data_IF_241937452990
#
_entry.id   IF_241937452990
#
_cell.length_a   1.000
_cell.length_b   1.000
_cell.length_c   1.000
_cell.angle_alpha   90.00
_cell.angle_beta   90.00
_cell.angle_gamma   90.00
#
_symmetry.space_group_name_H-M   'P 1'
#
loop_
_entity.id
_entity.type
_entity.pdbx_description
1 polymer ?
#
# COMPACT_ATOMS: atom_id res chain seq x y z
N UNK A 1 -35.49 9.88 21.30
CA UNK A 1 -35.60 8.07 20.82
C UNK A 1 -34.49 9.03 19.57
N UNK A 2 -33.30 8.36 19.82
CA UNK A 2 -31.94 8.65 19.25
C UNK A 2 -31.93 8.28 17.91
N UNK A 3 -31.39 8.80 16.94
CA UNK A 3 -31.48 8.46 15.53
C UNK A 3 -30.39 7.35 15.53
N UNK A 4 -31.10 5.98 15.43
CA UNK A 4 -30.13 4.77 15.23
C UNK A 4 -29.23 5.31 13.77
N UNK A 5 -28.03 5.43 14.03
CA UNK A 5 -27.49 5.33 12.39
C UNK A 5 -27.36 4.53 11.80
N UNK A 6 -27.18 4.22 10.60
CA UNK A 6 -27.74 3.66 9.46
C UNK A 6 -26.27 3.58 8.71
N UNK A 7 -25.54 1.86 9.19
CA UNK A 7 -24.01 1.56 8.29
C UNK A 7 -24.34 0.98 6.92
N UNK A 8 -24.62 1.98 5.64
CA UNK A 8 -23.42 1.20 4.80
C UNK A 8 -22.79 0.58 4.51
N UNK A 9 -22.72 -0.49 3.91
CA UNK A 9 -21.39 -1.18 3.82
C UNK A 9 -21.59 -2.13 2.73
N UNK A 10 -19.98 -2.52 1.65
CA UNK A 10 -19.84 -3.30 0.81
C UNK A 10 -19.45 -4.80 0.89
N UNK A 11 -20.33 -5.97 0.90
CA UNK A 11 -20.80 -7.18 1.28
C UNK A 11 -19.57 -7.90 -0.29
N UNK A 12 -18.56 -8.67 0.11
CA UNK A 12 -18.37 -9.81 -1.26
C UNK A 12 -19.55 -10.63 -1.29
N UNK A 13 -20.06 -10.58 -2.58
CA UNK A 13 -21.43 -11.11 -3.49
C UNK A 13 -21.30 -12.40 -3.61
N UNK A 14 -20.36 -12.01 -4.89
CA UNK A 14 -19.41 -13.08 -5.86
C UNK A 14 -17.60 -13.01 -5.70
N UNK A 15 -17.36 -14.19 -5.98
CA UNK A 15 -15.41 -14.42 -6.53
C UNK A 15 -14.92 -13.57 -7.85
N UNK A 16 -14.62 -13.01 -7.93
CA UNK A 16 -14.34 -12.68 -9.39
C UNK A 16 -13.51 -13.89 -9.88
N UNK A 17 -13.52 -14.03 -11.39
CA UNK A 17 -13.25 -14.43 -12.49
C UNK A 17 -12.28 -13.69 -12.89
N UNK A 18 -11.24 -13.42 -12.90
CA UNK A 18 -9.96 -12.37 -13.58
C UNK A 18 -10.32 -10.90 -12.86
N UNK A 19 -10.91 -10.16 -13.95
CA UNK A 19 -10.90 -8.51 -12.96
C UNK A 19 -12.03 -8.31 -12.40
N UNK A 20 -11.75 -7.39 -10.85
CA UNK A 20 -12.90 -7.35 -10.00
C UNK A 20 -14.01 -6.42 -11.05
N UNK A 21 -15.04 -6.67 -10.65
CA UNK A 21 -16.08 -5.33 -11.30
C UNK A 21 -17.44 -5.38 -10.07
N UNK A 22 -18.31 -4.37 -10.21
CA UNK A 22 -19.26 -3.84 -9.16
C UNK A 22 -19.52 -4.79 -8.60
N UNK A 23 -20.30 -6.02 -9.68
CA UNK A 23 -21.27 -6.87 -9.41
C UNK A 23 -20.85 -8.29 -8.39
N UNK A 24 -19.25 -8.10 -8.54
CA UNK A 24 -18.45 -8.97 -7.18
C UNK A 24 -19.46 -8.55 -5.94
N UNK A 25 -19.91 -7.43 -5.94
CA UNK A 25 -19.85 -6.52 -4.44
C UNK A 25 -21.75 -6.35 -4.55
N UNK A 26 -22.15 -6.24 -3.10
CA UNK A 26 -23.67 -5.65 -2.40
C UNK A 26 -23.68 -4.45 -1.39
N UNK A 27 -24.21 -4.11 -1.92
CA UNK A 27 -24.34 -2.63 -1.35
C UNK A 27 -25.50 -3.31 0.08
N UNK A 28 -25.16 -3.49 1.06
CA UNK A 28 -25.75 -3.66 2.22
C UNK A 28 -26.10 -2.40 3.41
N UNK A 29 -27.32 -2.24 4.07
CA UNK A 29 -27.61 -1.01 4.71
C UNK A 29 -28.31 -2.03 6.45
N UNK A 30 -27.36 -1.88 7.27
CA UNK A 30 -28.02 -2.44 8.61
C UNK A 30 -27.80 -1.46 9.64
N UNK A 31 -28.58 -1.63 10.68
CA UNK A 31 -28.43 -0.54 12.00
C UNK A 31 -27.03 -0.68 12.46
N UNK A 32 -26.63 0.41 13.09
CA UNK A 32 -25.24 0.39 14.10
C UNK A 32 -25.37 -0.51 15.02
N UNK A 33 -25.04 -1.26 15.36
CA UNK A 33 -25.38 -2.18 16.93
C UNK A 33 -24.61 -1.03 17.93
N UNK A 34 -25.40 -1.46 19.58
CA UNK A 34 -25.52 -0.82 20.38
C UNK A 34 -23.52 -1.63 20.85
N UNK A 35 -22.93 -0.60 21.37
CA UNK A 35 -21.61 -1.14 22.01
C UNK A 35 -21.02 -1.87 22.94
N UNK A 36 -21.16 -2.33 23.28
CA UNK A 36 -20.33 -3.66 23.99
C UNK A 36 -19.11 -3.33 24.75
N UNK A 37 -19.11 -3.48 25.88
CA UNK A 37 -18.19 -3.42 27.35
C UNK A 37 -16.82 -3.57 26.32
N UNK A 38 -15.82 -2.67 26.20
CA UNK A 38 -14.33 -2.80 25.66
C UNK A 38 -14.52 -2.74 23.61
N UNK A 39 -15.46 -2.19 23.62
CA UNK A 39 -15.82 -1.61 22.20
C UNK A 39 -15.78 0.09 21.68
N UNK A 40 -15.42 0.29 21.11
CA UNK A 40 -15.38 1.67 20.03
C UNK A 40 -16.23 1.34 18.97
N UNK A 41 -17.11 3.03 18.50
CA UNK A 41 -17.52 3.27 16.97
C UNK A 41 -16.95 4.42 16.32
N UNK A 42 -16.09 3.68 15.69
CA UNK A 42 -15.72 4.12 13.91
C UNK A 42 -16.59 4.73 13.31
N UNK A 43 -16.41 5.80 12.85
CA UNK A 43 -16.90 6.69 11.45
C UNK A 43 -15.19 6.63 10.61
N UNK A 44 -15.75 6.08 9.89
CA UNK A 44 -14.78 5.61 8.51
C UNK A 44 -14.69 6.77 8.20
N UNK A 45 -13.09 7.09 7.50
CA UNK A 45 -12.80 8.48 6.81
C UNK A 45 -12.09 8.49 5.46
N UNK A 46 -11.33 7.45 5.59
CA UNK A 46 -10.77 7.08 4.30
C UNK A 46 -10.29 5.40 4.06
N UNK A 47 -10.45 4.92 3.23
CA UNK A 47 -9.98 4.00 3.03
C UNK A 47 -8.87 3.85 2.00
N UNK A 48 -8.17 2.62 1.55
CA UNK A 48 -6.87 1.94 0.96
C UNK A 48 -7.14 1.35 0.09
N UNK A 49 -6.93 1.29 -1.58
CA UNK A 49 -6.93 0.11 -2.43
C UNK A 49 -5.70 -0.16 -2.64
N UNK A 50 -5.45 -1.44 -2.40
CA UNK A 50 -3.89 -1.93 -2.35
C UNK A 50 -4.68 -2.97 -3.56
N UNK A 51 -3.71 -3.62 -3.91
CA UNK A 51 -3.23 -4.91 -5.13
C UNK A 51 -3.59 -6.10 -4.23
N UNK A 52 -3.37 -6.32 -2.76
CA UNK A 52 -3.28 -7.31 -1.96
C UNK A 52 -5.07 -7.75 -1.90
N UNK A 53 -5.86 -6.53 -2.16
CA UNK A 53 -7.08 -6.85 -1.71
C UNK A 53 -7.89 -7.62 -2.46
N UNK A 54 -6.88 -7.86 -4.25
CA UNK A 54 -7.38 -8.65 -5.08
C UNK A 54 -7.26 -10.44 -5.38
N UNK A 55 -6.18 -10.44 -4.16
CA UNK A 55 -5.54 -11.47 -3.76
C UNK A 55 -6.76 -12.40 -2.47
N UNK A 56 -6.92 -11.36 -1.38
CA UNK A 56 -8.27 -11.79 -0.56
C UNK A 56 -9.50 -11.83 -1.14
N UNK A 57 -10.08 -11.80 -2.20
CA UNK A 57 -10.80 -12.24 -2.96
C UNK A 57 -11.10 -14.01 -3.48
N UNK A 58 -9.80 -14.19 -3.19
CA UNK A 58 -9.75 -15.52 -4.31
C UNK A 58 -9.99 -16.62 -2.64
N UNK A 59 -10.80 -17.50 -3.09
CA UNK A 59 -10.70 -18.78 -1.89
C UNK A 59 -9.75 -19.88 -2.19
N UNK A 60 -8.28 -19.44 -1.27
CA UNK A 60 -7.01 -20.07 -1.85
C UNK A 60 -6.42 -19.36 -0.20
N UNK A 61 -5.57 -20.87 0.61
CA UNK A 61 -4.75 -20.34 1.58
C UNK A 61 -4.09 -19.23 1.10
N UNK A 62 -3.77 -18.51 2.08
CA UNK A 62 -2.69 -17.16 2.01
C UNK A 62 -2.21 -16.73 3.35
N UNK A 63 -1.31 -15.49 3.20
CA UNK A 63 -0.91 -15.43 4.88
C UNK A 63 -2.07 -14.80 6.02
N UNK A 64 -3.47 -14.71 5.01
CA UNK A 64 -4.65 -14.13 5.79
C UNK A 64 -5.38 -14.55 5.30
N UNK A 65 -6.61 -15.10 5.81
CA UNK A 65 -7.67 -15.63 5.51
C UNK A 65 -8.66 -15.28 4.52
N UNK A 66 -9.22 -15.60 3.32
CA UNK A 66 -9.80 -14.90 2.32
C UNK A 66 -11.01 -14.29 2.99
N UNK A 67 -11.29 -12.64 2.08
CA UNK A 67 -13.07 -13.05 2.70
C UNK A 67 -13.69 -13.64 2.28
N UNK A 68 -14.88 -13.40 3.03
CA UNK A 68 -16.03 -14.54 2.85
C UNK A 68 -16.93 -14.34 1.84
N UNK A 69 -18.03 -15.03 1.33
CA UNK A 69 -19.17 -14.47 0.45
C UNK A 69 -20.34 -14.17 2.15
N UNK A 70 -20.26 -12.66 1.78
CA UNK A 70 -21.34 -12.05 2.41
C UNK A 70 -20.38 -11.21 3.65
N UNK A 71 -19.66 -11.49 3.89
CA UNK A 71 -18.46 -10.43 4.61
C UNK A 71 -18.44 -9.25 3.72
N UNK A 72 -17.86 -8.41 4.59
CA UNK A 72 -17.36 -6.64 4.60
C UNK A 72 -16.12 -6.45 3.70
N UNK A 73 -15.97 -6.24 2.61
CA UNK A 73 -14.78 -6.16 1.76
C UNK A 73 -13.95 -5.53 2.73
N UNK A 74 -12.51 -6.08 2.88
CA UNK A 74 -12.25 -5.66 3.94
C UNK A 74 -10.82 -4.70 3.32
N UNK A 75 -10.37 -4.08 4.35
CA UNK A 75 -9.29 -2.50 4.17
C UNK A 75 -9.01 -2.07 4.83
N UNK A 76 -7.60 -1.64 4.99
CA UNK A 76 -6.81 -0.41 5.56
C UNK A 76 -7.99 0.89 5.63
N UNK A 77 -8.10 1.25 6.87
CA UNK A 77 -8.91 2.28 6.49
C UNK A 77 -8.44 3.31 7.86
N UNK A 78 -8.71 4.71 7.90
CA UNK A 78 -8.37 5.60 8.69
C UNK A 78 -10.21 6.15 9.52
N UNK A 79 -10.39 6.27 10.49
CA UNK A 79 -11.54 6.77 10.78
C UNK A 79 -11.56 7.58 12.21
N UNK A 80 -12.35 8.10 12.90
CA UNK A 80 -12.91 9.11 13.99
C UNK A 80 -13.68 7.90 14.88
N UNK A 81 -13.12 8.05 15.70
CA UNK A 81 -14.03 7.43 17.33
C UNK A 81 -15.22 8.45 17.39
N UNK A 82 -16.61 8.05 17.60
CA UNK A 82 -17.96 8.80 17.49
C UNK A 82 -18.12 8.38 18.92
N UNK A 83 -18.09 7.35 19.47
CA UNK A 83 -18.19 6.72 20.53
C UNK A 83 -17.67 5.44 21.05
N UNK A 84 -17.30 5.43 22.53
CA UNK A 84 -15.96 4.87 23.15
C UNK A 84 -16.90 3.62 24.31
N UNK A 85 -16.62 2.57 24.60
CA UNK A 85 -16.63 1.77 25.70
C UNK A 85 -15.51 1.04 25.89
N UNK A 86 -14.21 1.88 25.75
CA UNK A 86 -12.66 1.12 26.02
C UNK A 86 -12.21 2.34 26.51
N UNK A 87 -12.05 2.41 27.37
CA UNK A 87 -10.62 2.62 28.50
C UNK A 87 -9.55 3.63 27.39
N UNK A 88 -8.77 2.94 26.37
CA UNK A 88 -7.92 3.64 25.57
C UNK A 88 -7.76 4.15 25.29
N UNK A 89 -9.50 4.63 24.24
CA UNK A 89 -9.68 5.23 23.17
C UNK A 89 -10.52 6.33 23.47
N UNK A 90 -10.99 7.54 23.66
CA UNK A 90 -11.51 8.89 23.53
C UNK A 90 -12.22 8.95 22.68
N UNK A 91 -13.87 9.58 22.24
CA UNK A 91 -14.26 10.17 21.31
C UNK A 91 -13.52 11.42 20.80
N UNK A 92 -13.80 11.12 19.22
CA UNK A 92 -12.70 12.14 18.47
C UNK A 92 -11.40 11.79 18.33
N UNK A 93 -10.74 10.93 18.91
CA UNK A 93 -9.17 9.81 18.38
C UNK A 93 -9.84 9.75 16.78
N UNK A 94 -8.45 10.11 16.08
CA UNK A 94 -8.18 9.36 14.80
C UNK A 94 -7.45 8.17 15.04
N UNK A 95 -8.03 7.22 13.95
CA UNK A 95 -7.19 5.23 13.89
C UNK A 95 -7.43 4.47 12.95
N UNK A 96 -5.75 4.13 12.93
CA UNK A 96 -5.73 3.51 11.69
C UNK A 96 -6.30 1.86 12.19
N UNK A 97 -7.31 0.91 10.98
CA UNK A 97 -7.17 -0.37 11.26
C UNK A 97 -7.94 -0.89 10.41
N UNK A 98 -8.10 -1.71 10.12
CA UNK A 98 -8.10 -3.17 9.24
C UNK A 98 -10.54 -2.79 9.30
N UNK A 99 -10.97 -1.69 8.68
CA UNK A 99 -12.61 -1.46 9.07
C UNK A 99 -13.03 -2.00 8.35
N UNK A 100 -12.62 -1.88 6.36
CA UNK A 100 -13.20 -2.45 5.56
C UNK A 100 -14.06 -1.36 4.94
N UNK A 101 -14.90 -1.96 4.00
CA UNK A 101 -15.62 -1.16 2.96
C UNK A 101 -17.13 -0.64 3.99
N UNK A 102 -16.91 -0.26 4.53
CA UNK A 102 -18.08 0.13 5.48
C UNK A 102 -18.07 2.00 5.60
N UNK A 103 -19.36 2.56 6.43
CA UNK A 103 -19.44 3.69 6.77
C UNK A 103 -19.19 3.79 8.31
N UNK A 104 -19.63 3.07 9.06
CA UNK A 104 -19.11 2.66 10.30
C UNK A 104 -19.22 1.03 11.07
N UNK A 105 -17.97 1.29 12.21
CA UNK A 105 -17.53 -0.16 12.17
C UNK A 105 -17.26 0.02 13.74
N UNK A 106 -18.37 -1.04 14.31
CA UNK A 106 -18.92 -1.42 15.93
C UNK A 106 -17.22 -2.58 16.15
N UNK A 107 -16.24 -1.83 16.83
CA UNK A 107 -15.18 -3.11 16.80
C UNK A 107 -14.37 -2.96 18.40
N UNK A 108 -13.86 -3.87 19.06
CA UNK A 108 -12.57 -3.64 19.78
C UNK A 108 -11.56 -3.19 19.46
N UNK A 109 -10.66 -3.53 20.17
CA UNK A 109 -9.22 -2.93 19.97
C UNK A 109 -8.67 -4.00 19.19
N UNK A 110 -8.74 -5.56 19.54
CA UNK A 110 -7.89 -6.18 18.52
C UNK A 110 -8.15 -6.99 17.38
N UNK A 111 -9.77 -5.84 16.71
CA UNK A 111 -10.02 -6.32 15.92
C UNK A 111 -9.23 -5.73 14.28
N UNK A 112 -9.26 -7.13 13.61
CA UNK A 112 -8.48 -6.57 12.33
C UNK A 112 -7.40 -7.32 12.31
N UNK A 113 -6.62 -6.89 10.92
CA UNK A 113 -5.54 -7.96 10.80
C UNK A 113 -4.12 -7.11 12.04
N UNK A 114 -4.44 -6.33 12.21
CA UNK A 114 -3.34 -5.79 13.28
C UNK A 114 -4.27 -4.49 14.27
N UNK A 115 -3.90 -4.77 15.57
CA UNK A 115 -3.93 -3.64 16.53
C UNK A 115 -4.97 -2.75 15.91
N UNK A 116 -5.96 -2.09 16.45
CA UNK A 116 -6.49 -0.56 15.97
C UNK A 116 -5.31 0.50 16.86
N UNK A 117 -4.93 1.53 16.06
CA UNK A 117 -3.60 3.00 16.36
C UNK A 117 -4.23 3.62 16.43
N UNK A 118 -4.00 4.63 17.24
CA UNK A 118 -4.04 5.45 17.39
C UNK A 118 -3.34 6.88 16.55
N UNK A 119 -3.81 7.25 15.72
CA UNK A 119 -2.83 8.45 14.75
C UNK A 119 -2.49 9.49 15.84
N UNK A 120 -1.39 9.96 15.72
CA UNK A 120 -0.28 10.97 16.70
C UNK A 120 -0.67 11.87 15.94
N UNK A 121 -1.27 13.36 16.62
CA UNK A 121 -1.58 14.50 16.64
C UNK A 121 -1.08 15.41 15.50
N UNK A 122 -1.78 16.14 14.28
CA UNK A 122 -1.13 17.05 13.79
C UNK A 122 -0.78 16.49 12.33
N UNK A 123 -0.28 15.15 12.00
CA UNK A 123 -0.77 14.44 11.35
C UNK A 123 -1.48 14.56 10.29
N UNK A 124 -2.31 14.50 8.64
CA UNK A 124 -2.99 13.99 8.12
C UNK A 124 -3.52 12.77 7.96
N UNK A 125 -4.76 13.06 7.97
CA UNK A 125 -5.09 11.34 8.33
C UNK A 125 -4.69 10.26 7.49
N UNK A 126 -4.75 10.79 5.90
CA UNK A 126 -4.36 10.02 4.72
C UNK A 126 -3.12 9.31 4.60
N UNK A 127 -2.30 10.17 5.46
CA UNK A 127 -0.55 9.69 5.84
C UNK A 127 -0.66 8.08 6.21
N UNK A 128 -1.70 8.00 7.26
CA UNK A 128 -1.54 6.63 7.83
C UNK A 128 -2.00 5.49 6.85
N UNK A 129 -2.26 5.82 5.83
CA UNK A 129 -3.02 4.91 5.27
C UNK A 129 -1.27 4.71 3.81
N UNK A 130 -0.56 6.03 3.89
CA UNK A 130 0.36 5.94 2.85
C UNK A 130 1.75 6.05 3.69
N UNK A 131 2.87 7.04 4.09
CA UNK A 131 3.99 6.84 4.20
C UNK A 131 3.71 6.09 6.22
N UNK A 132 2.90 6.42 6.51
CA UNK A 132 2.72 5.70 7.49
C UNK A 132 2.11 4.82 7.90
N UNK A 133 1.68 3.84 6.81
CA UNK A 133 1.16 2.91 6.59
C UNK A 133 1.70 1.42 5.70
N UNK A 134 1.19 0.70 5.61
CA UNK A 134 2.18 -0.60 4.89
C UNK A 134 2.53 -0.51 3.90
N UNK A 135 2.49 0.95 3.13
CA UNK A 135 3.30 1.14 2.02
C UNK A 135 4.61 1.51 2.10
N UNK A 136 4.45 2.63 3.27
CA UNK A 136 5.58 3.17 3.53
C UNK A 136 6.17 2.41 4.32
N UNK A 137 6.01 1.58 5.09
CA UNK A 137 6.72 0.70 6.07
C UNK A 137 7.37 -0.41 5.31
N UNK A 138 6.70 -0.66 3.63
CA UNK A 138 7.19 -1.96 2.79
C UNK A 138 8.50 -0.70 2.17
N UNK A 139 8.42 0.42 1.66
CA UNK A 139 9.53 1.23 1.16
C UNK A 139 10.43 1.47 2.13
N UNK A 140 10.57 1.54 3.43
CA UNK A 140 11.53 1.58 4.67
C UNK A 140 12.20 0.30 4.74
N UNK A 141 11.57 -0.73 5.19
CA UNK A 141 12.60 -1.90 5.15
C UNK A 141 13.24 -2.44 4.11
N UNK A 142 12.89 -2.41 2.90
CA UNK A 142 12.94 -2.73 2.05
C UNK A 142 14.12 -1.49 1.19
N UNK A 143 13.79 -0.28 1.50
CA UNK A 143 15.32 -0.12 1.46
C UNK A 143 16.17 0.11 2.17
N UNK A 144 15.78 0.59 3.62
CA UNK A 144 16.68 0.97 4.88
C UNK A 144 17.87 -0.68 5.16
N UNK A 145 16.78 -1.52 5.55
CA UNK A 145 17.20 -2.46 6.02
C UNK A 145 17.57 -3.62 4.97
N UNK A 146 17.27 -3.80 3.83
CA UNK A 146 17.48 -4.45 2.66
C UNK A 146 18.79 -3.92 1.82
N UNK A 147 18.62 -2.83 1.27
CA UNK A 147 18.84 -2.32 -0.15
C UNK A 147 20.04 -1.33 0.45
N UNK A 148 19.88 -0.95 1.52
CA UNK A 148 21.11 -0.02 2.22
C UNK A 148 21.40 0.79 1.65
N UNK A 149 21.18 1.76 0.59
CA UNK A 149 21.33 2.72 -0.27
C UNK A 149 22.79 3.62 0.43
N UNK A 150 23.92 3.88 -0.14
CA UNK A 150 25.10 4.86 0.05
C UNK A 150 25.43 5.89 -0.51
N UNK A 151 26.29 6.55 -0.36
CA UNK A 151 27.11 7.95 -1.26
C UNK A 151 27.25 7.50 -2.32
N UNK A 152 26.94 7.81 -3.75
CA UNK A 152 27.37 7.53 -4.84
C UNK A 152 26.27 6.30 -5.53
N UNK A 153 25.43 5.51 -5.28
CA UNK A 153 24.73 4.19 -5.59
C UNK A 153 23.87 4.85 -6.83
N UNK A 154 23.42 4.21 -7.29
CA UNK A 154 22.36 4.11 -8.61
C UNK A 154 21.17 3.27 -7.80
N UNK A 155 20.28 3.65 -7.71
CA UNK A 155 18.95 2.82 -7.48
C UNK A 155 18.04 2.65 -8.55
N UNK A 156 17.10 2.07 -8.59
CA UNK A 156 16.12 2.08 -9.81
C UNK A 156 15.00 1.28 -9.32
N UNK A 157 13.99 1.99 -9.22
CA UNK A 157 12.63 1.77 -8.96
C UNK A 157 11.39 1.39 -9.71
N UNK A 158 11.23 0.19 -9.52
CA UNK A 158 9.97 -0.17 -10.88
C UNK A 158 8.64 0.03 -10.14
N UNK A 159 7.81 0.32 -10.88
CA UNK A 159 6.05 0.85 -10.06
C UNK A 159 6.64 2.67 -9.60
N UNK A 160 7.41 2.98 -10.31
CA UNK A 160 8.10 4.05 -9.35
C UNK A 160 6.51 5.26 -9.13
N UNK A 161 5.62 5.53 -9.69
CA UNK A 161 4.77 6.31 -9.32
C UNK A 161 3.41 5.58 -8.23
N UNK A 162 3.72 4.42 -8.23
CA UNK A 162 3.09 4.14 -7.07
C UNK A 162 3.40 4.53 -5.71
N UNK A 163 2.55 3.73 -4.66
CA UNK A 163 2.27 4.69 -3.23
C UNK A 163 3.77 3.77 -2.52
N UNK A 164 4.21 2.48 -2.93
CA UNK A 164 5.23 1.91 -2.23
C UNK A 164 7.04 2.86 -3.20
N UNK A 165 6.33 2.38 -4.24
CA UNK A 165 7.99 2.97 -5.42
C UNK A 165 8.13 4.31 -5.03
N UNK A 166 6.87 5.34 -5.20
CA UNK A 166 7.63 6.79 -4.99
C UNK A 166 8.38 6.61 -3.52
N UNK A 167 7.42 6.53 -2.86
CA UNK A 167 8.33 6.57 -1.29
C UNK A 167 9.84 5.71 -1.05
N UNK A 168 9.84 4.38 -1.99
CA UNK A 168 11.00 3.85 -1.49
C UNK A 168 12.45 4.80 -2.17
N UNK A 169 11.98 5.64 -3.55
CA UNK A 169 13.04 5.74 -4.34
C UNK A 169 13.16 7.69 -3.39
N UNK A 170 12.00 8.01 -2.50
CA UNK A 170 12.71 9.21 -2.08
C UNK A 170 13.72 8.86 -0.71
N UNK A 171 12.93 7.87 0.16
CA UNK A 171 14.20 7.19 0.68
C UNK A 171 15.89 6.77 0.08
N UNK A 172 15.50 6.60 -0.70
CA UNK A 172 16.89 6.22 -1.28
C UNK A 172 17.96 7.27 -1.53
N UNK A 173 16.81 8.10 -2.00
CA UNK A 173 17.52 10.18 -1.88
C UNK A 173 18.08 10.48 -0.99
N UNK A 174 17.54 10.41 0.04
CA UNK A 174 17.46 10.81 1.31
C UNK A 174 18.61 9.86 2.33
N UNK A 175 18.95 8.60 1.84
CA UNK A 175 20.26 8.32 2.00
C UNK A 175 21.19 8.58 1.34
N UNK A 176 21.18 9.40 0.42
CA UNK A 176 22.72 9.62 -0.41
C UNK A 176 22.64 8.35 -1.67
N UNK A 177 21.64 8.02 -2.15
CA UNK A 177 21.68 7.61 -3.48
C UNK A 177 22.00 9.08 -4.63
N UNK A 178 22.59 8.46 -5.94
CA UNK A 178 23.41 9.81 -6.47
C UNK A 178 22.33 9.81 -7.76
N UNK A 179 21.81 8.71 -7.77
CA UNK A 179 20.95 8.44 -8.89
C UNK A 179 20.19 7.88 -8.82
N UNK A 180 18.87 7.96 -9.03
CA UNK A 180 17.51 7.66 -8.31
C UNK A 180 16.42 6.92 -10.13
N UNK A 181 16.65 6.24 -10.57
CA UNK A 181 16.00 5.87 -11.48
C UNK A 181 14.13 5.51 -11.34
N UNK A 182 13.41 6.13 -11.76
CA UNK A 182 12.29 5.34 -11.99
C UNK A 182 11.78 4.38 -13.57
N UNK A 183 10.81 3.56 -13.00
CA UNK A 183 10.24 2.64 -14.19
C UNK A 183 8.54 3.34 -13.94
N UNK A 184 8.10 3.76 -15.02
CA UNK A 184 6.31 3.99 -14.65
C UNK A 184 5.78 3.87 -16.13
N UNK A 185 4.20 4.11 -16.14
CA UNK A 185 3.77 3.91 -17.72
C UNK A 185 3.36 4.85 -18.17
N UNK A 186 4.00 5.51 -19.17
CA UNK A 186 3.31 6.77 -19.47
C UNK A 186 4.03 7.81 -19.20
N UNK A 187 3.68 9.13 -20.07
CA UNK A 187 4.40 10.12 -19.91
C UNK A 187 4.25 10.56 -18.39
N UNK A 188 3.15 10.90 -18.16
CA UNK A 188 1.99 11.95 -17.03
C UNK A 188 2.92 11.36 -15.71
N UNK A 189 2.97 9.91 -15.84
CA UNK A 189 3.26 9.28 -14.47
C UNK A 189 4.85 9.52 -14.38
N UNK A 190 5.48 9.17 -15.54
CA UNK A 190 7.24 9.51 -15.59
C UNK A 190 7.37 11.00 -15.10
N UNK A 191 6.99 12.28 -15.77
CA UNK A 191 6.87 13.47 -15.32
C UNK A 191 6.32 13.88 -13.86
N UNK A 192 5.64 13.37 -13.16
CA UNK A 192 5.14 13.06 -11.76
C UNK A 192 6.23 12.40 -11.47
N UNK A 193 7.08 11.29 -11.35
CA UNK A 193 7.82 11.04 -10.96
C UNK A 193 9.73 11.48 -10.70
N UNK A 194 9.68 12.64 -11.74
CA UNK A 194 10.50 13.58 -11.71
C UNK A 194 10.32 14.79 -10.98
N UNK A 195 9.34 15.23 -11.48
CA UNK A 195 8.74 16.82 -11.29
C UNK A 195 8.40 17.21 -9.30
N UNK A 196 7.73 15.59 -9.15
CA UNK A 196 6.83 15.80 -7.84
C UNK A 196 7.61 14.52 -6.99
N UNK A 197 7.99 13.61 -7.29
CA UNK A 197 8.71 12.67 -6.77
C UNK A 197 9.98 12.70 -6.25
N UNK A 198 10.57 13.39 -6.79
CA UNK A 198 12.20 13.68 -7.01
C UNK A 198 13.03 12.93 -7.27
N UNK A 199 12.82 11.90 -8.22
CA UNK A 199 13.40 11.21 -9.04
C UNK A 199 14.78 11.86 -9.81
N UNK A 200 15.53 11.22 -10.37
CA UNK A 200 16.39 11.94 -11.07
C UNK A 200 16.38 11.47 -12.57
N UNK A 201 15.34 10.89 -13.72
CA UNK A 201 14.68 10.20 -14.54
C UNK A 201 13.90 9.14 -14.02
N UNK A 202 12.79 8.97 -14.90
CA UNK A 202 11.92 7.80 -15.57
C UNK A 202 11.99 7.42 -16.66
N UNK A 203 11.92 5.98 -16.73
CA UNK A 203 11.14 4.76 -17.96
C UNK A 203 10.37 4.86 -18.17
N UNK A 204 9.62 5.55 -19.28
CA UNK A 204 8.48 5.18 -19.67
C UNK A 204 8.28 3.50 -20.36
N UNK A 205 7.90 2.56 -19.66
CA UNK A 205 7.95 1.22 -20.16
C UNK A 205 6.73 0.96 -21.38
N UNK A 206 6.19 1.95 -21.57
CA UNK A 206 5.26 1.61 -22.58
C UNK A 206 5.72 2.09 -23.89
N UNK A 207 6.25 2.86 -24.08
CA UNK A 207 6.69 3.51 -25.01
C UNK A 207 8.00 3.61 -25.44
N UNK A 208 9.44 3.39 -24.25
CA UNK A 208 10.67 3.37 -24.33
C UNK A 208 10.89 1.85 -24.39
N UNK A 209 12.46 1.53 -25.05
CA UNK A 209 12.92 0.55 -24.57
C UNK A 209 13.60 0.55 -23.60
N UNK A 210 13.25 -0.39 -22.42
CA UNK A 210 13.64 -0.40 -21.07
C UNK A 210 15.04 -0.75 -20.78
N UNK A 211 15.65 -1.69 -21.88
CA UNK A 211 17.31 -1.74 -21.75
C UNK A 211 17.97 -1.13 -21.91
N UNK A 212 17.71 -0.66 -23.59
CA UNK A 212 18.52 0.60 -23.78
C UNK A 212 18.62 1.92 -22.85
N UNK A 213 17.43 2.17 -22.45
CA UNK A 213 17.48 3.31 -21.72
C UNK A 213 18.28 3.25 -20.37
N UNK A 214 17.84 2.16 -19.54
CA UNK A 214 18.80 1.71 -18.64
C UNK A 214 20.55 1.89 -18.38
N UNK A 215 20.56 1.45 -19.55
CA UNK A 215 22.00 1.30 -20.19
C UNK A 215 22.72 3.08 -20.40
N UNK A 216 22.10 4.17 -20.76
CA UNK A 216 21.65 5.18 -21.12
C UNK A 216 22.36 5.65 -19.69
N UNK A 217 21.00 5.60 -18.98
CA UNK A 217 21.07 6.35 -17.31
C UNK A 217 21.54 5.80 -16.41
N UNK A 218 22.01 4.13 -15.97
CA UNK A 218 22.72 3.58 -15.26
C UNK A 218 24.39 2.72 -16.22
N UNK A 219 25.25 3.74 -16.96
CA UNK A 219 25.85 2.89 -17.86
C UNK A 219 27.05 1.86 -16.85
N UNK A 220 27.58 2.51 -15.37
CA UNK A 220 28.24 1.48 -14.46
C UNK A 220 27.39 0.60 -14.07
N UNK A 221 25.84 0.52 -13.90
CA UNK A 221 25.18 -0.69 -13.64
C UNK A 221 24.20 -0.37 -12.58
N UNK A 222 23.34 -1.08 -11.97
CA UNK A 222 22.45 -0.63 -11.00
C UNK A 222 22.78 -1.10 -9.69
N UNK A 223 23.23 -0.52 -8.66
CA UNK A 223 23.86 -0.82 -7.65
C UNK A 223 22.23 -1.66 -6.74
N UNK A 224 21.18 -0.84 -6.45
CA UNK A 224 20.19 -1.51 -6.05
C UNK A 224 18.46 -1.54 -6.87
N UNK A 225 18.25 -2.69 -6.69
CA UNK A 225 16.94 -2.37 -7.16
C UNK A 225 15.61 -2.86 -6.51
N UNK A 226 14.65 -1.62 -6.33
CA UNK A 226 13.40 -2.05 -5.65
C UNK A 226 12.40 -2.49 -7.22
N UNK A 227 11.92 -3.59 -6.61
CA UNK A 227 11.33 -4.42 -7.47
C UNK A 227 9.71 -4.50 -6.70
N UNK A 228 9.12 -3.63 -7.69
CA UNK A 228 7.59 -3.58 -7.26
C UNK A 228 5.98 -4.22 -8.78
N UNK A 229 7.15 -4.73 -9.52
CA UNK A 229 6.54 -5.26 -10.64
C UNK A 229 6.78 -6.71 -11.25
N UNK A 230 8.03 -7.19 -11.17
CA UNK A 230 8.44 -8.63 -11.27
C UNK A 230 8.58 -8.57 -12.88
N UNK A 231 8.36 -10.01 -14.02
CA UNK A 231 8.42 -9.85 -15.05
C UNK A 231 9.71 -9.25 -15.76
N UNK A 232 9.28 -9.32 -17.16
CA UNK A 232 10.24 -9.08 -18.03
C UNK A 232 10.84 -8.04 -17.42
N UNK A 233 10.31 -6.78 -16.94
CA UNK A 233 11.41 -5.54 -16.05
C UNK A 233 12.07 -5.95 -15.11
N UNK A 234 11.85 -6.90 -14.56
CA UNK A 234 13.02 -7.72 -13.34
C UNK A 234 14.37 -8.27 -14.03
N UNK A 235 13.71 -9.12 -15.46
CA UNK A 235 14.73 -9.37 -16.16
C UNK A 235 15.67 -9.02 -16.51
N UNK A 236 15.05 -7.46 -16.78
CA UNK A 236 16.26 -6.39 -18.13
C UNK A 236 16.49 -5.54 -16.85
N UNK A 237 16.15 -5.67 -15.54
CA UNK A 237 17.00 -4.91 -14.03
C UNK A 237 18.05 -6.06 -13.96
N UNK A 238 18.09 -7.37 -13.66
CA UNK A 238 18.93 -7.80 -13.25
C UNK A 238 19.96 -8.14 -14.72
N UNK A 239 19.71 -8.29 -15.44
CA UNK A 239 20.75 -8.43 -16.12
C UNK A 239 21.99 -6.61 -16.64
N UNK A 240 21.68 -6.23 -15.78
CA UNK A 240 22.21 -4.28 -16.12
C UNK A 240 22.72 -4.21 -14.47
N UNK A 241 22.75 -4.89 -13.29
CA UNK A 241 23.17 -4.89 -11.78
C UNK A 241 24.80 -4.83 -12.25
N UNK A 242 25.09 -3.96 -11.22
CA UNK A 242 26.61 -3.32 -10.94
C UNK A 242 27.76 -4.75 -10.63
N UNK A 243 28.89 -4.75 -10.97
CA UNK A 243 29.11 -6.41 -11.02
C UNK A 243 29.77 -6.74 -9.29
N UNK A 244 29.80 -5.66 -8.52
CA UNK A 244 30.23 -5.56 -6.87
C UNK A 244 29.07 -5.40 -6.18
N UNK A 245 27.82 -5.54 -6.93
CA UNK A 245 26.52 -5.27 -6.30
C UNK A 245 26.03 -6.40 -5.44
N UNK A 246 25.76 -6.43 -3.93
CA UNK A 246 25.27 -7.48 -3.29
C UNK A 246 23.76 -6.87 -3.91
N UNK A 247 23.19 -7.66 -4.85
CA UNK A 247 21.50 -7.38 -5.35
C UNK A 247 20.44 -7.96 -4.34
N UNK A 248 20.14 -7.15 -2.98
CA UNK A 248 19.42 -7.93 -2.36
C UNK A 248 17.86 -7.51 -2.91
N UNK A 249 17.50 -8.37 -3.74
CA UNK A 249 16.18 -8.56 -4.35
C UNK A 249 14.85 -8.77 -3.15
N UNK A 250 14.49 -7.50 -2.83
CA UNK A 250 12.80 -7.66 -1.93
C UNK A 250 12.00 -7.98 -2.90
N UNK A 251 11.28 -8.76 -3.17
CA UNK A 251 10.14 -9.81 -3.42
C UNK A 251 9.65 -9.12 -2.61
N UNK A 252 8.29 -8.19 -2.12
CA UNK A 252 7.33 -7.84 -1.17
C UNK A 252 6.40 -8.91 -1.53
N UNK A 253 5.81 -9.77 -2.66
CA UNK A 253 5.40 -11.04 -3.01
C UNK A 253 6.08 -11.89 -3.00
N UNK A 254 6.39 -13.01 -2.04
CA UNK A 254 6.76 -14.42 -2.58
C UNK A 254 5.17 -14.82 -3.82
N UNK A 255 5.62 -14.76 -4.68
CA UNK A 255 4.56 -15.54 -5.60
C UNK A 255 4.85 -17.29 -5.08
N UNK A 256 3.70 -17.56 -4.91
CA UNK A 256 3.31 -18.75 -4.02
C UNK A 256 3.04 -19.79 -5.35
N UNK A 257 3.70 -20.41 -5.92
CA UNK A 257 3.30 -21.12 -6.95
C UNK A 257 2.48 -22.17 -6.54
#
# INVERSE_FOLDING_TARGET
MGNMLTNRMLKLKTRPKGAVSADNFELSEEQVPELKDGQILVKVLYLSFDPTQRGWLNDVKSYVPPVQIGEIMRASSVGQIIESKDDNFSIGDLVMGTFGWQEYAAVDSSFGLLPIQKLPQGIPPTSALSIYGITGLTAFFGMIDIGQPKEGDTVLVSGAAGATGSVAGQIARIHGAKNVIGIAGGPDKCDWVVNEAGFDSCIDYKNDDVASKLLELAPKGIDIYFDNVGGKILEISLAQIAPVSYSHLTLPTKRIV
#
